data_IF_165678325777
#
_entry.id   IF_165678325777
#
_cell.length_a   1.000
_cell.length_b   1.000
_cell.length_c   1.000
_cell.angle_alpha   90.00
_cell.angle_beta   90.00
_cell.angle_gamma   90.00
#
_symmetry.space_group_name_H-M   'P 1'
#
loop_
_entity.id
_entity.type
_entity.pdbx_description
1 polymer ?
#
# COMPACT_ATOMS: atom_id res chain seq x y z
N UNK A 1 -20.02 2.09 -22.21
CA UNK A 1 -20.45 3.93 -21.82
C UNK A 1 -21.09 3.08 -20.34
N UNK A 2 -20.33 3.82 -19.48
CA UNK A 2 -20.59 4.45 -17.83
C UNK A 2 -20.05 6.03 -17.66
N UNK A 3 -20.97 6.82 -18.17
CA UNK A 3 -20.69 8.42 -18.43
C UNK A 3 -21.68 9.52 -17.16
N UNK A 4 -22.66 8.01 -16.60
CA UNK A 4 -23.98 8.80 -15.93
C UNK A 4 -23.32 8.65 -14.50
N UNK A 5 -22.38 8.26 -13.50
CA UNK A 5 -22.33 8.07 -12.36
C UNK A 5 -21.12 9.36 -12.23
N UNK A 6 -22.12 10.44 -11.67
CA UNK A 6 -21.85 12.23 -11.61
C UNK A 6 -20.96 11.79 -10.02
N UNK A 7 -19.47 11.30 -10.01
CA UNK A 7 -18.77 10.58 -8.94
C UNK A 7 -18.50 12.08 -8.14
N UNK A 8 -18.44 13.12 -8.62
CA UNK A 8 -18.00 14.56 -8.08
C UNK A 8 -19.06 14.46 -7.04
N UNK A 9 -20.06 14.36 -6.71
CA UNK A 9 -20.86 14.20 -5.60
C UNK A 9 -20.97 13.56 -5.26
N UNK A 10 -19.96 12.48 -4.79
CA UNK A 10 -20.23 11.07 -4.01
C UNK A 10 -18.96 11.44 -2.85
N UNK A 11 -19.26 11.76 -1.85
CA UNK A 11 -18.23 11.86 -0.40
C UNK A 11 -17.63 10.85 0.05
N UNK A 12 -18.64 10.05 0.14
CA UNK A 12 -17.19 8.46 0.78
C UNK A 12 -17.58 7.25 -0.56
N UNK A 13 -16.70 6.70 -0.64
CA UNK A 13 -16.34 5.40 -1.39
C UNK A 13 -15.63 4.75 -0.84
N UNK A 14 -16.41 3.61 -0.49
CA UNK A 14 -15.51 2.04 -0.52
C UNK A 14 -15.61 1.15 -1.25
N UNK A 15 -14.13 0.70 -1.58
CA UNK A 15 -14.11 -0.28 -2.44
C UNK A 15 -14.05 -1.67 -1.92
N UNK A 16 -14.40 -2.77 -2.36
CA UNK A 16 -14.15 -4.02 -1.47
C UNK A 16 -13.19 -5.23 -3.04
N UNK A 17 -11.78 -5.68 -2.50
CA UNK A 17 -11.62 -6.39 -3.65
C UNK A 17 -11.51 -7.79 -3.12
N UNK A 18 -11.91 -9.10 -3.74
CA UNK A 18 -10.98 -10.08 -3.51
C UNK A 18 -9.53 -10.53 -3.93
N UNK A 19 -9.24 -11.05 -3.06
CA UNK A 19 -7.38 -11.69 -3.72
C UNK A 19 -7.33 -12.56 -4.89
N UNK A 20 -8.09 -13.64 -4.57
CA UNK A 20 -8.20 -15.12 -5.57
C UNK A 20 -9.41 -14.44 -6.29
N UNK A 21 -9.13 -13.81 -7.37
CA UNK A 21 -9.76 -13.51 -8.55
C UNK A 21 -9.62 -13.98 -9.81
N UNK A 22 -10.30 -14.94 -10.13
CA UNK A 22 -10.16 -15.99 -11.43
C UNK A 22 -10.42 -15.41 -12.70
N UNK A 23 -11.73 -14.57 -12.86
CA UNK A 23 -12.11 -14.09 -13.67
C UNK A 23 -11.16 -12.47 -14.26
N UNK A 24 -10.90 -11.61 -13.22
CA UNK A 24 -10.05 -10.23 -12.97
C UNK A 24 -9.41 -10.32 -12.19
N UNK A 25 -8.05 -10.95 -13.02
CA UNK A 25 -6.56 -11.27 -12.54
C UNK A 25 -6.00 -10.02 -12.36
N UNK A 26 -6.51 -8.67 -13.01
CA UNK A 26 -5.88 -7.72 -12.54
C UNK A 26 -5.47 -6.51 -11.42
N UNK A 27 -6.66 -7.07 -10.51
CA UNK A 27 -7.25 -6.59 -9.57
C UNK A 27 -7.73 -5.35 -9.89
N UNK A 28 -8.62 -5.09 -10.68
CA UNK A 28 -9.42 -4.02 -11.53
C UNK A 28 -10.04 -3.07 -10.71
N UNK A 29 -10.25 -3.32 -9.49
CA UNK A 29 -10.68 -1.96 -8.18
C UNK A 29 -9.79 -1.50 -7.73
N UNK A 30 -8.19 -1.67 -7.97
CA UNK A 30 -7.00 -0.88 -7.75
C UNK A 30 -6.98 0.07 -8.49
N UNK A 31 -7.37 -0.21 -9.87
CA UNK A 31 -7.37 1.32 -11.00
C UNK A 31 -8.29 2.04 -10.77
N UNK A 32 -9.79 1.45 -10.16
CA UNK A 32 -10.64 2.50 -9.89
C UNK A 32 -9.67 3.60 -8.45
N UNK A 33 -9.57 2.79 -7.90
CA UNK A 33 -9.12 3.50 -6.60
C UNK A 33 -7.80 4.74 -6.83
N UNK A 34 -7.25 4.36 -7.83
CA UNK A 34 -6.19 4.85 -8.05
C UNK A 34 -6.27 6.57 -9.13
N UNK A 35 -7.46 5.73 -9.97
CA UNK A 35 -8.21 7.12 -10.77
C UNK A 35 -8.92 7.82 -9.82
N UNK A 36 -9.63 7.54 -9.00
CA UNK A 36 -10.49 8.78 -7.97
C UNK A 36 -9.28 9.09 -6.66
N UNK A 37 -8.59 8.34 -6.56
CA UNK A 37 -7.26 9.54 -5.53
C UNK A 37 -6.77 10.77 -6.37
N UNK A 38 -6.72 10.95 -7.46
CA UNK A 38 -6.90 11.98 -8.07
C UNK A 38 -7.86 13.35 -7.96
N UNK A 39 -9.28 12.95 -7.74
CA UNK A 39 -10.17 14.08 -7.82
C UNK A 39 -9.73 14.74 -6.49
N UNK A 40 -9.04 14.07 -5.40
CA UNK A 40 -9.28 14.74 -4.16
C UNK A 40 -10.62 15.70 -3.35
N UNK A 41 -11.54 14.97 -3.93
CA UNK A 41 -13.19 15.42 -3.44
C UNK A 41 -13.91 14.79 -2.21
N UNK A 42 -13.73 13.24 -2.04
CA UNK A 42 -14.05 12.46 -1.55
C UNK A 42 -13.43 12.96 0.09
N UNK A 43 -14.43 12.48 0.80
CA UNK A 43 -14.10 12.79 2.45
C UNK A 43 -13.42 11.90 2.86
N UNK A 44 -13.90 10.53 2.63
CA UNK A 44 -12.77 9.48 2.64
C UNK A 44 -13.13 8.31 1.47
N UNK A 45 -12.15 8.12 0.86
CA UNK A 45 -11.73 7.34 0.19
C UNK A 45 -11.04 6.07 0.23
N UNK A 46 -11.97 4.80 0.00
CA UNK A 46 -11.22 3.31 0.74
C UNK A 46 -11.12 2.31 -0.58
N UNK A 47 -10.11 1.49 -0.04
CA UNK A 47 -10.04 -0.05 -0.76
C UNK A 47 -9.79 -0.84 0.04
N UNK A 48 -10.38 -1.97 0.22
CA UNK A 48 -10.45 -3.17 0.97
C UNK A 48 -10.07 -4.12 -0.02
N UNK A 49 -8.86 -4.66 0.26
CA UNK A 49 -7.93 -6.59 -0.61
C UNK A 49 -8.47 -7.46 0.98
N UNK A 50 -9.70 -8.32 0.60
CA UNK A 50 -9.35 -9.35 1.61
C UNK A 50 -9.06 -10.73 1.01
N UNK A 51 -7.83 -10.89 2.01
CA UNK A 51 -7.06 -11.87 1.61
C UNK A 51 -7.48 -13.33 1.53
N UNK A 52 -7.26 -14.12 0.54
CA UNK A 52 -7.59 -15.12 0.31
C UNK A 52 -9.22 -15.70 -0.16
N UNK A 53 -9.75 -14.46 -0.33
CA UNK A 53 -11.17 -14.47 -0.46
C UNK A 53 -11.40 -14.58 -2.13
N UNK A 54 -12.36 -15.06 -2.58
CA UNK A 54 -12.70 -15.60 -3.95
C UNK A 54 -14.06 -14.69 -4.68
N UNK A 55 -13.34 -14.33 -5.80
CA UNK A 55 -14.39 -13.78 -6.49
C UNK A 55 -16.07 -13.76 -6.33
N UNK A 56 -16.15 -14.94 -7.02
CA UNK A 56 -17.37 -15.55 -7.46
C UNK A 56 -18.85 -15.07 -5.69
N UNK A 57 -17.71 -15.83 -4.90
CA UNK A 57 -18.08 -15.82 -2.99
C UNK A 57 -19.23 -14.31 -2.81
N UNK A 58 -18.64 -13.01 -3.89
CA UNK A 58 -19.30 -12.15 -3.31
C UNK A 58 -21.10 -12.02 -4.36
N UNK A 59 -20.93 -12.89 -4.80
CA UNK A 59 -22.31 -13.27 -5.78
C UNK A 59 -23.08 -14.72 -5.27
N UNK A 60 -24.08 -14.69 -4.44
CA UNK A 60 -25.19 -16.04 -4.16
C UNK A 60 -25.83 -16.79 -5.36
N UNK A 61 -25.32 -16.49 -6.38
CA UNK A 61 -25.93 -17.11 -7.96
C UNK A 61 -24.46 -17.99 -8.31
N UNK A 62 -23.68 -17.30 -8.40
CA UNK A 62 -22.29 -17.88 -8.64
C UNK A 62 -22.01 -19.19 -8.19
N UNK A 63 -21.64 -20.75 -8.18
CA UNK A 63 -21.60 -22.03 -7.80
C UNK A 63 -20.08 -22.62 -7.90
N UNK A 64 -19.54 -21.84 -9.17
CA UNK A 64 -18.27 -22.18 -9.41
C UNK A 64 -17.06 -21.61 -8.23
N UNK A 65 -16.29 -22.10 -7.99
CA UNK A 65 -14.87 -21.84 -7.16
C UNK A 65 -13.83 -21.25 -8.40
N UNK A 66 -14.01 -19.61 -9.08
CA UNK A 66 -13.01 -19.47 -10.32
C UNK A 66 -11.67 -19.45 -9.70
N UNK A 67 -11.20 -19.63 -8.72
CA UNK A 67 -9.75 -19.42 -8.21
C UNK A 67 -9.30 -20.78 -8.54
N UNK A 68 -9.75 -21.70 -9.17
CA UNK A 68 -9.38 -22.63 -9.43
C UNK A 68 -8.72 -22.74 -11.17
N UNK A 69 -8.77 -21.34 -11.78
CA UNK A 69 -8.27 -20.65 -12.90
C UNK A 69 -6.75 -20.30 -12.57
N UNK A 70 -6.91 -20.06 -11.29
CA UNK A 70 -5.29 -19.39 -10.88
C UNK A 70 -4.24 -20.70 -10.26
N UNK A 71 -2.86 -20.74 -10.74
CA UNK A 71 -1.87 -21.41 -10.54
C UNK A 71 -1.23 -20.75 -9.12
N UNK A 72 -1.81 -21.27 -8.28
CA UNK A 72 -1.73 -20.82 -6.73
C UNK A 72 -2.34 -21.77 -5.89
N UNK A 73 -1.37 -21.74 -4.40
CA UNK A 73 -2.06 -23.06 -3.47
C UNK A 73 -3.79 -22.31 -3.22
N UNK A 74 -4.34 -22.76 -3.19
CA UNK A 74 -6.43 -22.85 -2.33
C UNK A 74 -6.25 -22.88 -0.94
N UNK A 75 -5.28 -23.86 -0.80
CA UNK A 75 -5.36 -24.30 1.00
C UNK A 75 -5.63 -22.98 2.12
N UNK A 76 -5.48 -21.73 1.67
CA UNK A 76 -6.03 -20.67 2.68
C UNK A 76 -7.18 -20.42 2.27
N UNK A 77 -7.86 -20.71 1.39
CA UNK A 77 -8.93 -19.69 0.85
C UNK A 77 -10.07 -19.76 1.63
N UNK A 78 -10.62 -18.81 1.86
CA UNK A 78 -11.46 -18.62 2.75
C UNK A 78 -13.01 -19.01 2.55
N UNK A 79 -13.62 -19.73 3.21
CA UNK A 79 -15.22 -20.46 2.91
C UNK A 79 -16.10 -19.46 2.39
N UNK A 80 -16.91 -19.51 1.46
CA UNK A 80 -18.12 -19.12 1.29
C UNK A 80 -18.92 -18.37 2.23
N UNK A 81 -18.79 -19.27 3.62
CA UNK A 81 -19.57 -18.49 4.65
C UNK A 81 -19.27 -17.50 5.56
N UNK A 82 -17.62 -17.56 5.35
CA UNK A 82 -16.26 -16.53 6.27
C UNK A 82 -16.63 -15.30 5.28
N UNK A 83 -16.67 -15.35 3.78
CA UNK A 83 -16.82 -14.41 3.19
C UNK A 83 -17.63 -13.61 3.13
N UNK A 84 -18.87 -14.24 3.29
CA UNK A 84 -20.87 -13.39 3.70
C UNK A 84 -20.84 -12.62 4.70
N UNK A 85 -20.18 -13.31 5.93
CA UNK A 85 -19.71 -12.76 6.99
C UNK A 85 -19.17 -11.69 7.13
N UNK A 86 -18.03 -11.41 6.43
CA UNK A 86 -17.41 -10.53 6.49
C UNK A 86 -18.00 -9.41 5.50
N UNK A 87 -18.67 -9.82 4.19
CA UNK A 87 -19.41 -8.78 3.22
C UNK A 87 -20.40 -8.05 4.43
N UNK A 88 -21.56 -8.97 5.06
CA UNK A 88 -22.34 -7.86 5.72
C UNK A 88 -21.75 -6.91 6.76
N UNK A 89 -20.74 -7.59 7.22
CA UNK A 89 -20.02 -6.51 8.25
C UNK A 89 -19.37 -5.25 7.59
N UNK A 90 -18.58 -5.59 6.52
CA UNK A 90 -17.80 -4.35 5.76
C UNK A 90 -18.86 -3.28 5.38
N UNK A 91 -20.28 -4.10 4.78
CA UNK A 91 -21.13 -3.14 4.73
C UNK A 91 -21.85 -2.45 5.45
N UNK A 92 -22.38 -2.57 6.96
CA UNK A 92 -22.72 -2.49 7.65
C UNK A 92 -22.02 -1.46 8.49
N UNK A 93 -20.58 -1.54 8.40
CA UNK A 93 -19.92 -0.60 8.72
C UNK A 93 -19.57 0.58 7.97
N UNK A 94 -19.61 0.19 6.66
CA UNK A 94 -18.97 1.31 5.20
C UNK A 94 -20.63 2.34 5.56
N UNK A 95 -21.45 1.82 5.64
CA UNK A 95 -23.01 2.25 5.99
C UNK A 95 -23.06 3.25 7.44
N UNK A 96 -22.38 2.88 8.50
CA UNK A 96 -22.14 3.54 9.54
C UNK A 96 -21.65 5.03 9.47
N UNK A 97 -20.47 4.50 8.52
CA UNK A 97 -19.21 5.45 8.51
C UNK A 97 -20.23 6.97 7.89
N UNK A 98 -21.05 6.58 6.77
CA UNK A 98 -21.42 7.23 5.44
C UNK A 98 -22.65 8.16 6.36
N UNK A 99 -23.15 7.60 6.97
CA UNK A 99 -24.88 8.29 7.39
C UNK A 99 -25.23 8.78 8.98
N UNK A 100 -23.58 8.32 9.88
CA UNK A 100 -23.47 8.73 11.36
C UNK A 100 -22.40 8.97 11.24
N UNK A 101 -21.31 9.39 10.18
CA UNK A 101 -20.28 9.94 10.70
C UNK A 101 -19.01 9.33 12.02
N UNK A 102 -19.53 8.32 11.84
CA UNK A 102 -19.36 7.35 12.84
C UNK A 102 -17.86 5.89 12.43
N UNK A 103 -16.59 7.04 12.62
CA UNK A 103 -15.39 6.37 11.66
C UNK A 103 -14.83 5.77 13.22
N UNK A 104 -14.44 5.82 14.28
CA UNK A 104 -13.79 5.66 15.24
C UNK A 104 -13.76 3.95 15.49
N UNK A 105 -12.59 3.15 15.47
CA UNK A 105 -13.01 2.11 15.86
C UNK A 105 -13.11 0.91 14.21
N UNK A 106 -12.81 1.89 13.26
CA UNK A 106 -13.29 0.86 12.41
C UNK A 106 -12.22 0.86 10.96
N UNK A 107 -12.33 0.33 9.85
CA UNK A 107 -11.19 0.84 8.69
C UNK A 107 -11.09 2.00 7.91
N UNK A 108 -12.04 2.86 8.54
CA UNK A 108 -12.31 4.03 7.51
C UNK A 108 -11.41 5.19 9.01
N UNK A 109 -10.60 4.53 10.50
CA UNK A 109 -10.25 5.88 11.20
C UNK A 109 -9.19 5.96 10.83
N UNK A 110 -8.14 7.17 10.93
CA UNK A 110 -7.76 7.56 10.06
C UNK A 110 -7.02 7.83 11.66
N UNK A 111 -7.31 7.80 13.32
CA UNK A 111 -6.49 8.03 14.05
C UNK A 111 -5.73 6.84 14.66
N UNK A 112 -5.96 5.86 13.88
CA UNK A 112 -5.63 4.20 14.57
C UNK A 112 -4.36 3.46 13.28
N UNK A 113 -3.42 3.00 13.65
CA UNK A 113 -2.76 2.31 12.68
C UNK A 113 -3.73 1.46 11.30
N UNK A 114 -2.91 1.43 10.60
CA UNK A 114 -3.48 0.66 9.64
C UNK A 114 -4.18 -0.72 9.65
N UNK A 115 -5.42 -0.92 10.13
CA UNK A 115 -6.02 -1.95 9.60
C UNK A 115 -5.48 -3.63 8.96
N UNK A 116 -5.02 -4.36 9.02
CA UNK A 116 -4.41 -5.91 8.72
C UNK A 116 -5.51 -6.74 8.82
N UNK A 117 -6.69 -6.76 9.87
CA UNK A 117 -7.20 -7.72 10.46
C UNK A 117 -8.49 -7.58 10.32
N UNK A 118 -9.75 -8.37 9.69
CA UNK A 118 -11.28 -7.99 10.17
C UNK A 118 -11.46 -8.80 10.69
N UNK A 119 -12.03 -9.73 11.91
CA UNK A 119 -12.59 -10.48 12.37
C UNK A 119 -11.97 -11.96 12.04
N UNK A 120 -10.78 -11.56 12.32
CA UNK A 120 -9.86 -12.55 11.90
C UNK A 120 -9.14 -12.73 10.61
N UNK A 121 -10.34 -12.30 9.89
CA UNK A 121 -9.57 -12.65 8.05
C UNK A 121 -8.41 -11.55 8.35
N UNK A 122 -7.15 -11.72 7.01
CA UNK A 122 -6.54 -10.63 6.58
C UNK A 122 -6.83 -9.89 5.60
N UNK A 123 -6.55 -8.51 5.83
CA UNK A 123 -6.57 -7.75 4.72
C UNK A 123 -5.61 -6.84 4.15
N UNK A 124 -5.85 -5.93 3.06
CA UNK A 124 -5.05 -4.91 2.72
C UNK A 124 -5.78 -3.31 2.77
N UNK A 125 -5.72 -2.64 3.76
CA UNK A 125 -6.64 -1.32 3.96
C UNK A 125 -5.86 -0.26 3.18
N UNK A 126 -6.69 -0.04 1.65
CA UNK A 126 -6.00 1.93 2.22
C UNK A 126 -6.68 2.70 2.35
N UNK A 127 -6.97 3.64 2.86
CA UNK A 127 -7.71 5.03 3.03
C UNK A 127 -6.94 6.36 2.94
N UNK A 128 -7.69 7.00 2.64
CA UNK A 128 -7.34 8.48 2.19
C UNK A 128 -8.30 9.57 2.38
N UNK A 129 -7.94 10.85 2.56
CA UNK A 129 -9.33 12.05 2.97
C UNK A 129 -8.81 12.95 1.97
N UNK A 130 -9.81 13.69 2.04
CA UNK A 130 -9.39 14.94 1.52
C UNK A 130 -8.36 15.99 1.60
N UNK A 131 -7.96 15.91 3.20
CA UNK A 131 -6.96 16.53 3.70
C UNK A 131 -5.49 15.84 3.41
N UNK A 132 -5.19 14.83 2.79
CA UNK A 132 -4.22 14.23 2.51
C UNK A 132 -2.78 15.72 1.57
N UNK A 133 -1.39 15.40 1.94
CA UNK A 133 -0.55 16.47 1.59
C UNK A 133 0.80 15.54 1.66
N UNK A 134 1.34 15.52 0.44
CA UNK A 134 2.58 14.52 -0.06
C UNK A 134 3.54 15.33 0.70
N UNK A 135 4.70 14.84 1.45
CA UNK A 135 5.27 15.03 2.30
C UNK A 135 6.33 15.51 1.73
N UNK A 136 6.89 14.76 0.61
CA UNK A 136 7.81 15.31 -0.51
C UNK A 136 7.80 14.56 -1.74
N UNK A 137 7.88 14.99 -3.11
CA UNK A 137 8.19 14.70 -3.97
C UNK A 137 9.55 13.90 -4.40
N UNK A 138 9.22 12.59 -4.47
CA UNK A 138 10.16 11.50 -4.88
C UNK A 138 11.02 12.03 -6.17
N UNK A 139 10.92 12.44 -7.26
CA UNK A 139 11.30 12.95 -8.17
C UNK A 139 12.77 14.22 -7.88
N UNK A 140 11.87 14.71 -6.74
CA UNK A 140 13.26 15.24 -6.00
C UNK A 140 14.23 14.60 -5.57
N UNK A 141 14.87 13.73 -5.92
CA UNK A 141 15.99 12.53 -5.06
C UNK A 141 17.40 13.25 -4.88
N UNK A 142 17.49 14.94 -5.05
CA UNK A 142 18.75 15.81 -4.53
C UNK A 142 18.49 16.19 -3.50
N UNK A 143 17.38 16.08 -3.40
CA UNK A 143 16.66 16.77 -1.51
C UNK A 143 16.69 15.61 -0.25
N UNK A 144 16.81 14.57 -0.87
CA UNK A 144 17.08 13.06 -0.03
C UNK A 144 18.53 13.60 0.55
N UNK A 145 18.67 12.69 1.50
CA UNK A 145 20.36 12.34 2.21
C UNK A 145 20.01 10.94 3.00
N UNK A 146 21.17 10.25 2.28
CA UNK A 146 20.76 8.79 2.68
C UNK A 146 22.34 8.69 3.65
N UNK A 147 22.66 7.93 4.42
CA UNK A 147 23.32 7.35 5.17
C UNK A 147 23.09 5.43 5.12
N UNK A 148 24.51 5.12 5.01
CA UNK A 148 24.28 3.58 5.08
C UNK A 148 23.33 2.90 3.75
N UNK A 149 22.67 3.48 2.98
CA UNK A 149 21.17 2.68 2.04
C UNK A 149 21.88 3.35 0.52
N UNK A 150 21.74 2.95 -0.47
CA UNK A 150 21.87 3.02 -1.83
C UNK A 150 20.23 3.32 -2.36
N UNK A 151 19.95 4.82 -3.07
CA UNK A 151 18.51 5.04 -3.06
C UNK A 151 18.96 5.56 -4.31
N UNK A 152 17.55 5.40 -5.62
CA UNK A 152 17.49 5.61 -6.87
C UNK A 152 15.60 5.78 -7.40
N UNK A 153 15.46 6.78 -8.21
CA UNK A 153 13.86 6.22 -8.88
C UNK A 153 14.23 5.42 -9.79
N UNK A 154 13.49 4.46 -9.71
CA UNK A 154 12.80 3.13 -11.04
C UNK A 154 11.50 3.52 -11.65
N UNK A 155 11.24 3.18 -12.57
CA UNK A 155 10.44 3.26 -13.44
C UNK A 155 9.30 1.56 -13.53
N UNK A 156 8.16 1.94 -13.01
CA UNK A 156 7.17 0.44 -13.64
C UNK A 156 6.66 1.38 -14.86
N UNK A 157 6.58 -0.02 -15.78
CA UNK A 157 5.60 0.46 -16.92
C UNK A 157 4.62 -0.77 -17.35
N UNK A 158 3.58 -0.40 -17.82
CA UNK A 158 3.11 -1.34 -18.88
C UNK A 158 4.07 -1.86 -20.42
N UNK A 159 4.74 -0.66 -20.58
CA UNK A 159 5.28 -1.04 -21.45
C UNK A 159 6.88 -1.54 -21.51
N UNK A 160 6.91 -2.74 -21.73
CA UNK A 160 8.30 -3.72 -21.09
C UNK A 160 9.64 -2.56 -21.75
N UNK A 161 9.80 -2.25 -23.04
CA UNK A 161 11.07 -1.51 -23.02
C UNK A 161 11.50 -0.46 -22.09
N UNK A 162 10.21 0.17 -21.18
CA UNK A 162 10.30 1.59 -20.27
C UNK A 162 10.18 0.96 -19.53
N UNK A 163 10.28 -0.44 -18.92
CA UNK A 163 9.72 -0.79 -17.63
C UNK A 163 11.43 -1.52 -16.83
N UNK A 164 11.78 -0.58 -16.01
CA UNK A 164 12.86 -0.85 -15.17
C UNK A 164 12.92 -1.96 -13.93
N UNK A 165 11.35 -2.36 -13.71
CA UNK A 165 10.85 -3.44 -12.70
C UNK A 165 9.76 -4.34 -13.07
N UNK A 166 10.16 -5.43 -14.51
CA UNK A 166 9.21 -6.53 -15.06
C UNK A 166 9.54 -7.71 -13.46
N UNK A 167 9.97 -7.40 -12.81
CA UNK A 167 10.31 -8.71 -11.30
C UNK A 167 9.52 -8.21 -10.58
N UNK A 168 8.01 -7.27 -10.82
CA UNK A 168 7.12 -6.94 -10.07
C UNK A 168 6.20 -6.75 -10.43
N UNK A 169 4.85 -7.15 -10.55
CA UNK A 169 3.54 -7.56 -11.13
C UNK A 169 2.85 -6.29 -10.09
N UNK A 170 2.51 -5.33 -10.51
CA UNK A 170 1.14 -3.99 -9.22
C UNK A 170 -0.08 -4.48 -10.28
N UNK A 171 -0.98 -3.78 -9.71
CA UNK A 171 -2.59 -3.69 -10.24
C UNK A 171 -2.22 -2.54 -11.20
N UNK A 172 -2.98 -2.82 -12.20
CA UNK A 172 -2.80 -2.01 -13.12
C UNK A 172 -2.90 -0.81 -13.23
N UNK A 173 -1.80 0.05 -13.39
CA UNK A 173 -1.81 1.66 -13.41
C UNK A 173 -2.45 2.53 -13.58
N UNK A 174 -3.10 3.37 -13.74
CA UNK A 174 -3.93 4.11 -13.66
C UNK A 174 -2.77 5.10 -15.63
N UNK A 175 -2.10 5.48 -14.86
CA UNK A 175 -0.45 6.25 -15.80
C UNK A 175 -0.06 4.68 -16.68
N UNK A 176 0.70 5.59 -17.88
CA UNK A 176 1.39 4.36 -18.39
C UNK A 176 2.51 4.01 -17.83
N UNK A 177 3.31 5.03 -16.74
CA UNK A 177 4.57 4.56 -16.12
C UNK A 177 4.30 5.52 -14.83
N UNK A 178 4.95 4.72 -13.73
CA UNK A 178 4.50 4.75 -12.26
C UNK A 178 6.32 4.77 -11.69
N UNK A 179 6.54 5.91 -11.29
CA UNK A 179 7.85 5.91 -10.62
C UNK A 179 7.90 6.12 -8.97
N UNK A 180 8.94 5.22 -8.34
CA UNK A 180 9.09 4.48 -7.22
C UNK A 180 9.85 5.12 -6.87
N UNK A 181 10.82 5.69 -5.61
CA UNK A 181 11.66 5.74 -4.65
C UNK A 181 12.13 4.41 -4.23
N UNK A 182 13.08 3.69 -5.13
CA UNK A 182 13.70 2.50 -4.14
C UNK A 182 14.90 3.15 -3.31
N UNK A 183 14.93 1.98 -2.39
CA UNK A 183 15.83 2.30 -1.27
C UNK A 183 16.64 0.86 -0.93
N UNK A 184 17.75 0.16 -0.86
CA UNK A 184 18.30 -0.59 -0.46
C UNK A 184 19.28 -0.37 0.45
N UNK A 185 19.74 -1.20 1.35
CA UNK A 185 20.45 -1.50 1.96
C UNK A 185 20.89 -2.73 2.74
N UNK A 186 22.44 -3.12 2.77
CA UNK A 186 23.15 -4.00 3.03
C UNK A 186 23.31 -4.15 4.55
N UNK A 187 22.81 -3.47 5.31
CA UNK A 187 23.36 -3.66 6.71
C UNK A 187 22.37 -2.47 7.53
N UNK A 188 22.13 -2.96 8.64
CA UNK A 188 21.33 -2.41 9.69
C UNK A 188 21.82 -1.34 10.04
N UNK A 189 21.10 -0.10 9.99
CA UNK A 189 20.97 1.21 10.28
C UNK A 189 21.48 2.40 8.93
N UNK A 190 20.74 2.11 8.18
CA UNK A 190 20.56 2.94 7.08
C UNK A 190 19.12 3.79 7.43
N UNK A 191 19.62 4.79 6.98
CA UNK A 191 18.52 6.09 7.05
C UNK A 191 18.63 6.75 5.60
N UNK A 192 17.28 7.49 5.82
CA UNK A 192 16.80 8.16 4.37
C UNK A 192 16.20 9.39 5.64
N UNK A 193 16.76 10.58 4.54
CA UNK A 193 16.49 12.18 5.72
C UNK A 193 16.08 13.06 4.84
N UNK A 194 14.83 13.70 4.87
CA UNK A 194 14.87 14.42 4.17
C UNK A 194 13.86 16.10 4.53
N UNK A 195 13.27 17.17 4.41
CA UNK A 195 13.19 18.48 4.80
C UNK A 195 11.57 18.23 4.06
N UNK A 196 10.62 17.90 4.65
CA UNK A 196 9.18 17.70 4.10
C UNK A 196 9.21 19.14 3.92
N UNK A 197 7.96 19.35 2.71
CA UNK A 197 7.39 20.28 2.20
C UNK A 197 6.15 21.45 2.94
N UNK A 198 5.73 20.47 3.41
CA UNK A 198 4.95 21.33 4.68
C UNK A 198 5.69 21.26 6.17
N UNK A 199 5.74 22.50 7.39
CA UNK A 199 5.61 21.99 8.48
C UNK A 199 4.65 21.59 9.48
N UNK A 200 3.96 21.94 9.32
CA UNK A 200 2.81 22.08 10.64
C UNK A 200 1.91 20.47 10.50
N UNK A 201 2.22 19.65 11.10
CA UNK A 201 1.58 18.14 10.75
C UNK A 201 0.85 18.16 11.47
N UNK A 202 0.21 19.53 12.60
CA UNK A 202 -0.77 19.60 13.85
C UNK A 202 -2.23 19.26 13.14
N UNK A 203 -2.44 19.62 12.00
CA UNK A 203 -4.11 19.09 11.47
C UNK A 203 -4.55 17.73 11.26
N UNK A 204 -3.24 17.39 11.05
CA UNK A 204 -3.43 15.98 9.97
C UNK A 204 -3.38 14.56 10.76
N UNK A 205 -3.73 13.88 11.19
CA UNK A 205 -4.09 12.44 11.84
C UNK A 205 -3.16 11.56 11.95
N UNK A 206 -2.61 11.31 10.76
CA UNK A 206 -1.26 10.38 10.45
C UNK A 206 -0.73 10.32 9.42
N UNK A 207 0.76 9.99 9.41
CA UNK A 207 1.41 9.87 8.40
C UNK A 207 0.99 8.19 7.66
N UNK A 208 1.13 8.60 6.23
CA UNK A 208 0.31 7.47 5.45
C UNK A 208 2.13 6.94 4.26
N UNK A 209 2.41 5.70 4.43
CA UNK A 209 3.49 5.56 3.63
C UNK A 209 3.15 4.63 2.75
N UNK A 210 3.38 4.61 1.43
CA UNK A 210 2.49 3.75 0.32
C UNK A 210 4.38 2.63 0.15
N UNK A 211 4.42 1.49 0.47
CA UNK A 211 5.16 1.42 -0.18
C UNK A 211 5.13 -0.57 -0.02
N UNK A 212 6.01 -1.30 -0.84
CA UNK A 212 7.01 -2.48 -0.78
C UNK A 212 7.47 -3.01 -0.73
N UNK A 213 8.09 -4.77 -0.94
CA UNK A 213 9.00 -5.21 -1.10
C UNK A 213 9.18 -5.14 -2.35
N UNK A 214 10.74 -4.92 -2.94
CA UNK A 214 10.94 -5.64 -4.16
C UNK A 214 11.64 -7.19 -4.12
N UNK A 215 10.79 -7.83 -4.50
CA UNK A 215 11.19 -9.26 -3.79
C UNK A 215 11.80 -10.32 -4.75
N UNK A 216 12.21 -9.63 -5.92
CA UNK A 216 13.63 -9.92 -6.73
C UNK A 216 14.45 -9.60 -6.27
N UNK A 217 14.46 -8.76 -5.28
CA UNK A 217 16.16 -8.90 -4.76
C UNK A 217 16.59 -9.42 -3.50
N UNK A 218 18.16 -10.56 -3.40
CA UNK A 218 18.12 -10.79 -2.74
C UNK A 218 18.16 -10.74 -1.35
N UNK A 219 18.32 -9.71 -1.38
CA UNK A 219 18.62 -8.91 -0.28
C UNK A 219 17.47 -8.91 0.80
N UNK A 220 15.99 -8.88 0.03
CA UNK A 220 15.08 -9.50 0.58
C UNK A 220 15.23 -11.02 0.81
N UNK A 221 14.98 -11.55 2.29
CA UNK A 221 15.00 -12.89 1.86
C UNK A 221 13.36 -13.71 1.97
N UNK A 222 13.02 -14.73 0.91
CA UNK A 222 12.13 -15.27 0.59
C UNK A 222 11.08 -15.38 2.06
N UNK A 223 9.89 -15.00 1.97
CA UNK A 223 9.01 -15.15 3.07
C UNK A 223 9.31 -14.34 4.25
N UNK A 224 10.08 -13.13 4.33
CA UNK A 224 10.51 -12.98 5.28
C UNK A 224 9.76 -10.98 5.38
N UNK A 225 9.28 -10.96 6.17
CA UNK A 225 8.67 -9.19 6.68
C UNK A 225 10.07 -8.54 6.57
N UNK A 226 9.32 -7.06 5.77
CA UNK A 226 10.76 -5.79 6.32
C UNK A 226 10.07 -5.35 7.67
N UNK A 227 10.71 -4.71 8.01
CA UNK A 227 10.58 -3.44 9.35
C UNK A 227 11.12 -2.20 8.97
N UNK A 228 10.40 -0.85 9.13
CA UNK A 228 11.18 0.28 9.22
C UNK A 228 11.16 1.10 10.45
N UNK A 229 11.65 2.09 10.20
CA UNK A 229 10.78 3.05 11.49
C UNK A 229 11.31 4.75 11.03
N UNK A 230 9.94 5.53 11.52
CA UNK A 230 9.32 6.85 10.91
C UNK A 230 10.04 7.85 11.65
N UNK A 231 10.78 8.31 11.87
CA UNK A 231 10.90 9.26 13.03
C UNK A 231 11.01 10.61 12.39
N UNK A 232 10.49 11.73 13.51
CA UNK A 232 10.33 12.90 13.24
C UNK A 232 11.15 13.65 14.16
N UNK A 233 11.57 15.34 13.54
CA UNK A 233 12.41 15.96 14.42
C UNK A 233 11.98 17.14 14.43
N UNK A 234 11.62 17.75 15.09
CA UNK A 234 10.94 19.42 15.29
C UNK A 234 12.34 20.49 15.09
N UNK A 235 11.71 21.64 14.65
CA UNK A 235 12.33 22.71 14.83
C UNK A 235 13.40 23.25 15.94
N UNK A 236 13.41 22.39 17.30
CA UNK A 236 13.93 22.08 18.40
C UNK A 236 14.96 21.14 18.38
N UNK A 237 15.02 20.13 17.55
CA UNK A 237 15.97 19.29 17.70
C UNK A 237 15.38 18.28 18.47
N UNK A 238 14.25 17.64 18.90
CA UNK A 238 13.54 17.11 19.61
C UNK A 238 12.89 16.22 18.46
N UNK A 239 13.15 14.57 18.66
CA UNK A 239 12.45 13.53 17.77
C UNK A 239 12.13 12.26 18.35
N UNK A 240 10.94 11.75 17.91
CA UNK A 240 10.59 10.84 18.07
C UNK A 240 10.18 9.63 16.68
N UNK A 241 10.43 8.28 17.06
CA UNK A 241 10.39 7.50 16.51
C UNK A 241 9.45 6.29 16.46
N UNK A 242 8.08 6.00 15.31
CA UNK A 242 7.71 5.22 15.55
C UNK A 242 8.33 3.46 14.69
N UNK A 243 7.86 2.71 15.20
CA UNK A 243 8.06 1.59 14.47
C UNK A 243 7.09 0.77 13.78
N UNK A 244 7.49 0.31 12.29
CA UNK A 244 6.42 -0.27 11.87
C UNK A 244 7.13 -2.04 11.66
N UNK A 245 6.34 -2.42 12.79
CA UNK A 245 6.72 -4.08 12.93
C UNK A 245 6.84 -5.30 11.88
N UNK A 246 7.63 -5.65 12.01
CA UNK A 246 7.44 -7.06 11.36
C UNK A 246 6.09 -8.00 11.02
N UNK A 247 6.09 -7.90 12.14
CA UNK A 247 4.61 -8.59 12.96
C UNK A 247 3.14 -7.83 12.37
N UNK A 248 3.15 -7.11 11.79
CA UNK A 248 1.95 -6.06 11.33
C UNK A 248 1.54 -6.85 10.07
N UNK A 249 2.35 -7.15 9.61
CA UNK A 249 1.89 -7.98 7.95
C UNK A 249 1.91 -6.74 7.11
N UNK A 250 2.42 -5.41 7.54
CA UNK A 250 2.06 -4.18 6.45
C UNK A 250 3.25 -4.20 5.19
N UNK A 251 4.67 -4.77 5.91
CA UNK A 251 5.36 -5.15 4.42
C UNK A 251 5.84 -6.36 4.44
N UNK A 252 5.01 -7.48 3.94
CA UNK A 252 5.24 -8.66 3.88
C UNK A 252 5.85 -9.01 2.55
N UNK A 253 6.70 -10.51 2.32
CA UNK A 253 7.14 -10.85 1.17
C UNK A 253 5.75 -11.16 0.26
N UNK A 254 5.50 -10.90 -1.19
CA UNK A 254 4.47 -10.82 -1.30
C UNK A 254 4.35 -12.25 -1.91
N UNK A 255 2.79 -12.99 -1.92
CA UNK A 255 2.81 -14.34 -2.47
C UNK A 255 3.43 -14.37 -4.32
N UNK A 256 3.53 -15.20 -5.00
CA UNK A 256 3.89 -15.50 -6.35
C UNK A 256 5.26 -16.00 -5.77
N UNK A 257 6.14 -16.75 -7.50
CA UNK A 257 7.44 -16.71 -7.78
C UNK A 257 7.82 -15.83 -9.01
N UNK A 258 8.98 -15.96 -9.06
CA UNK A 258 10.12 -15.00 -10.37
C UNK A 258 9.67 -16.32 -11.55
N UNK A 259 9.29 -16.00 -12.48
CA UNK A 259 9.10 -16.65 -13.86
C UNK A 259 9.50 -16.34 -15.14
N UNK A 260 10.21 -17.14 -15.82
CA UNK A 260 10.92 -17.00 -17.26
C UNK A 260 10.04 -16.81 -18.53
N UNK A 261 9.74 -15.94 -19.37
CA UNK A 261 9.70 -16.07 -20.55
C UNK A 261 10.51 -16.15 -21.65
N UNK A 262 11.04 -17.24 -22.30
CA UNK A 262 12.09 -17.46 -23.19
C UNK A 262 11.15 -17.02 -24.66
N UNK A 263 12.14 -15.95 -25.64
CA UNK A 263 11.35 -16.13 -26.88
C UNK A 263 12.17 -16.61 -27.74
N UNK A 264 12.06 -17.12 -29.30
CA UNK A 264 12.65 -17.78 -30.01
C UNK A 264 13.77 -17.06 -30.49
N UNK A 265 13.68 -15.32 -30.23
CA UNK A 265 14.76 -14.98 -30.16
C UNK A 265 16.39 -15.30 -29.18
N UNK A 266 15.77 -15.99 -28.28
CA UNK A 266 16.96 -16.11 -27.32
C UNK A 266 16.89 -15.10 -26.24
N UNK A 267 15.89 -14.47 -26.31
CA UNK A 267 16.12 -13.10 -25.36
C UNK A 267 14.79 -13.71 -23.98
N UNK A 268 15.17 -14.01 -22.59
CA UNK A 268 14.44 -14.10 -21.79
C UNK A 268 14.09 -13.00 -21.20
N UNK A 269 12.88 -12.59 -20.45
CA UNK A 269 12.17 -12.21 -19.77
C UNK A 269 11.81 -12.75 -18.76
N UNK A 270 12.32 -12.15 -17.05
CA UNK A 270 11.62 -12.07 -15.96
C UNK A 270 11.03 -11.63 -15.66
N UNK A 271 9.94 -11.99 -15.27
CA UNK A 271 8.69 -11.32 -14.56
C UNK A 271 8.32 -12.16 -12.93
N UNK A 272 7.16 -11.28 -12.73
CA UNK A 272 6.71 -11.66 -10.98
C UNK A 272 5.17 -12.20 -11.16
N UNK A 273 5.13 -13.68 -11.40
CA UNK A 273 3.58 -13.94 -11.43
C UNK A 273 2.28 -13.32 -11.27
N UNK A 274 2.13 -12.47 -10.09
CA UNK A 274 0.89 -12.62 -9.17
C UNK A 274 1.07 -11.13 -8.77
N UNK A 275 -0.28 -10.59 -9.52
CA UNK A 275 -0.12 -9.18 -8.84
C UNK A 275 -0.28 -8.81 -7.21
N UNK A 276 0.15 -7.91 -7.00
CA UNK A 276 1.15 -7.70 -5.72
C UNK A 276 0.78 -6.23 -5.77
N UNK A 277 -0.03 -5.43 -4.27
CA UNK A 277 -0.43 -4.03 -4.45
C UNK A 277 0.83 -4.02 -3.21
N UNK A 278 0.78 -2.19 -3.78
CA UNK A 278 1.55 -1.89 -2.46
C UNK A 278 0.99 -1.35 -1.38
N UNK A 279 1.51 -1.83 -0.12
CA UNK A 279 0.57 -1.32 0.97
C UNK A 279 0.49 0.30 1.49
N UNK A 280 -0.93 -0.12 1.84
CA UNK A 280 -0.65 1.79 2.64
C UNK A 280 -0.77 1.56 4.22
N UNK A 281 0.52 2.21 4.44
CA UNK A 281 0.61 2.21 6.09
C UNK A 281 0.53 3.81 6.66
N UNK A 282 -0.49 3.42 7.58
CA UNK A 282 -0.64 4.75 8.50
C UNK A 282 -0.54 4.89 9.62
N UNK A 283 0.45 5.36 10.11
CA UNK A 283 1.12 5.83 11.50
C UNK A 283 0.55 6.91 12.02
N UNK A 284 -0.42 6.75 13.26
CA UNK A 284 -1.18 7.77 13.93
C UNK A 284 -0.07 8.88 14.40
N UNK A 285 -0.68 9.93 14.42
CA UNK A 285 -0.21 11.38 14.80
C UNK A 285 0.08 11.53 16.50
N UNK A 286 -0.87 10.55 16.98
CA UNK A 286 -0.82 10.44 18.53
C UNK A 286 0.29 9.41 18.86
N UNK A 287 0.98 9.20 18.23
CA UNK A 287 2.41 7.96 18.41
C UNK A 287 3.47 9.02 18.68
N UNK A 288 3.70 10.23 18.17
CA UNK A 288 4.12 11.36 17.89
C UNK A 288 4.39 12.59 19.01
N UNK A 289 4.14 11.94 20.44
CA UNK A 289 3.90 12.74 21.84
C UNK A 289 4.76 13.83 22.26
N UNK A 290 5.68 13.44 22.14
CA UNK A 290 7.20 14.60 22.72
C UNK A 290 7.45 15.57 21.80
N UNK A 291 6.79 15.82 20.31
CA UNK A 291 7.35 17.01 19.49
C UNK A 291 6.73 17.65 19.34
N UNK A 292 7.66 18.57 18.81
CA UNK A 292 6.33 20.18 18.23
C UNK A 292 5.85 20.04 16.98
N UNK A 293 4.51 19.53 16.69
CA UNK A 293 4.03 18.90 15.31
C UNK A 293 3.76 20.18 14.15
N UNK A 294 3.60 21.12 15.07
CA UNK A 294 3.60 22.83 14.18
C UNK A 294 5.02 23.08 13.46
N UNK A 295 6.09 22.33 14.03
CA UNK A 295 7.14 22.63 13.84
C UNK A 295 8.27 21.77 12.98
N UNK A 296 7.44 20.54 12.16
CA UNK A 296 8.81 19.41 11.57
C UNK A 296 10.07 20.21 10.65
N UNK A 297 10.88 19.84 11.37
CA UNK A 297 11.70 20.33 10.48
C UNK A 297 12.48 19.33 9.66
N UNK A 298 12.61 17.54 10.16
CA UNK A 298 12.89 16.77 9.51
C UNK A 298 12.45 15.75 9.70
N UNK A 299 12.09 14.62 8.77
CA UNK A 299 11.57 13.54 8.35
C UNK A 299 12.45 12.24 8.45
N UNK A 300 12.37 11.00 8.76
CA UNK A 300 13.77 9.98 8.38
C UNK A 300 12.58 8.55 8.63
N UNK A 301 13.37 7.99 7.53
CA UNK A 301 12.86 6.73 7.21
C UNK A 301 14.06 5.77 7.38
N UNK A 302 14.16 4.93 8.40
CA UNK A 302 15.14 4.17 9.42
C UNK A 302 15.45 2.59 9.29
N UNK A 303 16.62 2.20 8.89
CA UNK A 303 16.28 1.20 7.93
C UNK A 303 17.07 0.06 9.06
N UNK A 304 16.79 0.28 10.58
CA UNK A 304 18.16 -0.73 11.30
C UNK A 304 17.05 -1.61 12.20
N UNK A 305 15.90 -2.14 11.78
CA UNK A 305 15.26 -3.38 12.21
C UNK A 305 15.65 -4.56 10.91
N UNK A 306 15.84 -4.80 9.94
CA UNK A 306 16.74 -5.69 9.33
C UNK A 306 17.56 -5.91 8.82
N UNK A 307 18.68 -6.63 8.60
CA UNK A 307 20.23 -6.77 8.11
C UNK A 307 20.42 -5.88 6.77
N UNK A 308 18.95 -6.99 5.95
CA UNK A 308 19.31 -6.04 5.01
C UNK A 308 17.89 -5.95 3.96
N UNK A 309 17.94 -5.53 2.98
CA UNK A 309 16.85 -5.47 2.26
C UNK A 309 16.39 -3.99 1.01
N UNK A 310 15.28 -4.44 0.42
CA UNK A 310 15.06 -3.22 -0.95
C UNK A 310 13.35 -3.37 -1.05
N UNK A 311 13.54 -1.84 -0.07
CA UNK A 311 12.20 -1.32 -0.89
C UNK A 311 11.69 -0.37 -1.28
N UNK A 312 10.63 -0.13 -1.73
CA UNK A 312 10.11 0.62 -2.89
C UNK A 312 8.94 1.38 -2.40
N UNK A 313 9.24 3.09 -2.63
CA UNK A 313 8.18 3.83 -1.96
C UNK A 313 7.54 4.38 -3.09
N UNK A 314 6.12 4.48 -3.03
CA UNK A 314 5.04 5.18 -4.25
C UNK A 314 5.20 6.59 -3.34
N UNK A 315 5.52 6.88 -2.24
CA UNK A 315 4.98 8.04 -1.61
C UNK A 315 4.78 7.78 -0.25
N UNK A 316 5.27 9.09 0.41
CA UNK A 316 4.47 9.79 1.76
C UNK A 316 4.22 10.57 2.05
N UNK A 317 3.14 10.85 2.56
CA UNK A 317 2.28 11.82 2.82
C UNK A 317 1.52 11.82 4.57
N UNK A 318 1.25 13.24 5.07
CA UNK A 318 0.07 12.95 5.70
C UNK A 318 -1.02 13.74 5.67
N UNK A 319 -2.40 12.71 6.65
CA UNK A 319 -3.49 12.52 6.21
C UNK A 319 -3.71 12.65 7.31
#
# INVERSE_FOLDING_TARGET
KYNDFNIDNVKNISILVSELDGEVVGLDGFSIYNMLKEYKNQNILSLTLLKNANHNYFNSKAKSNDAQNLDIDLSKQISRLEQEKFLKKFTITYLKACFRNKYDNTIYDTKVPTVTKIDSLDVINYLQTSKNEKLKDIRKINEFKGKNINFSIVKKSSTIYKDELPEINLPKPDKNILELLNIKWEYKGGKLSFKPDISDFSEFNNITINTMICPANESNVKGRAQSICIELVDNKGKSEKVEISKESNLINYPKGKLENLDFENGKEIKFWNQVTPISNIRIPMVLYNDIDLKNIKKCNIIFDRTNSGDLLFESIMVD
#
